data_IF_377223236051
#
_entry.id   IF_377223236051
#
_cell.length_a   1.000
_cell.length_b   1.000
_cell.length_c   1.000
_cell.angle_alpha   90.00
_cell.angle_beta   90.00
_cell.angle_gamma   90.00
#
_symmetry.space_group_name_H-M   'P 1'
#
loop_
_entity.id
_entity.type
_entity.pdbx_description
1 polymer ?
#
# COMPACT_ATOMS: atom_id res chain seq x y z
N UNK A 1 -3.48 -24.13 -11.91
CA UNK A 1 -4.06 -24.67 -10.62
C UNK A 1 -4.97 -23.49 -10.14
N UNK A 2 -6.27 -24.06 -10.90
CA UNK A 2 -7.43 -22.64 -10.75
C UNK A 2 -7.94 -22.86 -9.35
N UNK A 3 -8.07 -21.55 -8.45
CA UNK A 3 -8.43 -21.78 -7.02
C UNK A 3 -10.24 -21.47 -7.34
N UNK A 4 -10.84 -21.89 -5.96
CA UNK A 4 -12.15 -22.03 -5.57
C UNK A 4 -12.40 -20.80 -4.99
N UNK A 5 -13.87 -20.10 -5.19
CA UNK A 5 -14.06 -18.90 -4.67
C UNK A 5 -15.22 -20.16 -3.34
N UNK A 6 -14.86 -19.30 -1.73
CA UNK A 6 -15.67 -19.89 -0.95
C UNK A 6 -16.49 -19.41 -0.16
N UNK A 7 -17.54 -19.67 0.58
CA UNK A 7 -18.21 -18.59 1.49
C UNK A 7 -19.91 -18.95 1.02
N UNK A 8 -20.50 -18.85 2.19
CA UNK A 8 -21.97 -19.34 2.33
C UNK A 8 -22.44 -17.69 0.68
N UNK A 9 -23.33 -18.24 -0.41
CA UNK A 9 -24.48 -17.49 -1.07
C UNK A 9 -25.18 -16.90 -0.21
N UNK A 10 -24.78 -15.14 -0.47
CA UNK A 10 -25.84 -14.27 0.77
C UNK A 10 -24.71 -13.26 1.88
N UNK A 11 -23.50 -13.95 1.99
CA UNK A 11 -22.62 -14.22 3.23
C UNK A 11 -22.33 -11.98 3.22
N UNK A 12 -22.79 -11.64 3.68
CA UNK A 12 -22.16 -10.10 4.14
C UNK A 12 -21.47 -9.86 5.12
N UNK A 13 -20.67 -8.08 4.88
CA UNK A 13 -19.57 -8.05 5.84
C UNK A 13 -20.19 -7.63 7.32
N UNK A 14 -19.91 -7.21 8.46
CA UNK A 14 -20.96 -5.86 9.09
C UNK A 14 -21.72 -4.88 9.17
N UNK A 15 -21.37 -4.69 7.71
CA UNK A 15 -21.97 -3.54 6.72
C UNK A 15 -23.24 -3.64 5.90
N UNK A 16 -23.33 -5.03 5.82
CA UNK A 16 -23.82 -5.43 4.82
C UNK A 16 -23.11 -5.92 3.82
N UNK A 17 -22.03 -5.20 3.02
CA UNK A 17 -21.79 -5.50 2.05
C UNK A 17 -21.41 -6.98 1.86
N UNK A 18 -21.81 -7.51 0.53
CA UNK A 18 -21.57 -8.82 -0.19
C UNK A 18 -19.77 -8.85 0.28
N UNK A 19 -19.93 -10.54 0.55
CA UNK A 19 -18.39 -10.57 1.21
C UNK A 19 -17.86 -11.68 0.98
N UNK A 20 -16.95 -12.52 0.31
CA UNK A 20 -16.66 -13.95 -0.12
C UNK A 20 -14.99 -14.27 0.04
N UNK A 21 -14.37 -15.69 0.63
CA UNK A 21 -13.37 -15.70 0.10
C UNK A 21 -12.75 -16.61 -1.19
N UNK A 22 -11.45 -16.28 -1.32
CA UNK A 22 -11.03 -17.37 -2.65
C UNK A 22 -9.75 -18.09 -2.20
N UNK A 23 -9.73 -19.41 -3.06
CA UNK A 23 -8.51 -19.93 -2.56
C UNK A 23 -7.78 -20.01 -3.78
N UNK A 24 -6.62 -18.88 -3.47
CA UNK A 24 -5.91 -18.30 -4.62
C UNK A 24 -4.62 -19.48 -4.62
N UNK A 25 -4.00 -19.80 -5.88
CA UNK A 25 -2.50 -20.21 -5.59
C UNK A 25 -1.69 -20.40 -4.37
N UNK A 26 -1.50 -19.00 -4.07
CA UNK A 26 -1.07 -18.61 -2.94
C UNK A 26 -1.43 -18.42 -1.55
N UNK A 27 -2.36 -19.06 -1.27
CA UNK A 27 -3.21 -18.74 -0.38
C UNK A 27 -4.39 -18.13 -0.25
N UNK A 28 -5.77 -18.14 0.19
CA UNK A 28 -6.99 -17.28 0.77
C UNK A 28 -7.01 -15.68 0.12
N UNK A 29 -8.10 -15.52 -0.53
CA UNK A 29 -7.99 -14.07 -0.47
C UNK A 29 -9.57 -13.61 -0.35
N UNK A 30 -9.66 -12.18 0.30
CA UNK A 30 -11.03 -11.80 0.55
C UNK A 30 -11.47 -10.96 -0.63
N UNK A 31 -12.50 -11.05 -0.21
CA UNK A 31 -13.60 -9.89 -1.44
C UNK A 31 -14.46 -9.63 -1.12
N UNK A 32 -14.90 -8.10 -1.34
CA UNK A 32 -16.20 -7.24 -0.67
C UNK A 32 -16.38 -6.35 -1.86
N UNK A 33 -17.54 -5.88 -1.64
CA UNK A 33 -18.18 -4.85 -2.57
C UNK A 33 -18.80 -3.63 -1.71
N UNK A 34 -17.68 -2.81 -1.53
CA UNK A 34 -17.59 -1.27 -1.02
C UNK A 34 -18.97 -1.29 -1.56
N UNK A 35 -20.43 -0.69 -1.00
CA UNK A 35 -21.51 -0.06 -1.69
C UNK A 35 -21.34 1.41 -1.49
N UNK A 36 -20.71 2.12 -0.05
CA UNK A 36 -20.42 2.83 0.10
C UNK A 36 -19.04 4.38 -0.49
N UNK A 37 -18.41 3.06 -0.92
CA UNK A 37 -17.09 3.93 -1.44
C UNK A 37 -17.74 4.70 -3.29
N UNK A 38 -17.29 5.49 -3.25
CA UNK A 38 -17.43 6.18 -4.96
C UNK A 38 -16.35 5.65 -5.49
N UNK A 39 -16.68 5.19 -6.99
CA UNK A 39 -15.23 4.94 -7.87
C UNK A 39 -14.84 5.58 -8.49
N UNK A 40 -13.89 6.08 -8.76
CA UNK A 40 -12.77 7.35 -9.25
C UNK A 40 -11.97 6.23 -10.32
N UNK A 41 -11.82 7.41 -11.16
CA UNK A 41 -11.52 7.23 -12.46
C UNK A 41 -10.00 7.47 -12.43
N UNK A 42 -8.49 6.68 -12.04
CA UNK A 42 -7.40 7.49 -11.97
C UNK A 42 -6.97 8.12 -12.76
N UNK A 43 -7.49 8.71 -13.86
CA UNK A 43 -7.17 10.29 -14.28
C UNK A 43 -8.08 11.00 -13.73
N UNK A 44 -8.95 10.87 -12.97
CA UNK A 44 -9.65 11.81 -12.08
C UNK A 44 -8.93 11.76 -10.64
N UNK A 45 -8.34 11.01 -10.24
CA UNK A 45 -7.36 10.92 -8.91
C UNK A 45 -5.87 11.36 -9.40
N UNK A 46 -5.40 11.24 -10.30
CA UNK A 46 -4.31 12.33 -10.98
C UNK A 46 -4.23 13.83 -10.88
N UNK A 47 -5.50 14.15 -11.41
CA UNK A 47 -5.91 15.45 -11.54
C UNK A 47 -6.56 16.33 -10.51
N UNK A 48 -6.73 15.69 -9.38
CA UNK A 48 -7.64 16.28 -8.12
C UNK A 48 -6.46 16.82 -7.33
N UNK A 49 -5.91 18.32 -7.62
CA UNK A 49 -5.02 18.93 -6.72
C UNK A 49 -5.70 18.83 -5.34
N UNK A 50 -4.83 18.17 -4.27
CA UNK A 50 -5.35 18.07 -2.76
C UNK A 50 -4.02 18.84 -2.12
N UNK A 51 -3.15 19.87 -2.65
CA UNK A 51 -2.27 19.83 -1.67
C UNK A 51 -2.52 21.39 -0.72
N UNK A 52 -4.34 21.46 -1.03
CA UNK A 52 -4.39 22.78 -0.23
C UNK A 52 -5.04 22.16 1.00
N UNK A 53 -4.98 22.15 1.87
CA UNK A 53 -5.43 22.64 3.57
C UNK A 53 -7.13 22.73 3.49
N UNK A 54 -7.71 23.36 2.56
CA UNK A 54 -9.01 23.83 2.82
C UNK A 54 -9.81 22.68 2.04
N UNK A 55 -9.14 21.82 1.00
CA UNK A 55 -9.68 20.46 0.63
C UNK A 55 -9.20 19.59 1.81
N UNK A 56 -8.04 19.47 2.14
CA UNK A 56 -7.72 18.24 2.54
C UNK A 56 -8.89 17.68 3.19
N UNK A 57 -9.60 16.27 3.22
CA UNK A 57 -9.86 14.80 3.82
C UNK A 57 -9.56 14.65 4.97
N UNK A 58 -8.30 15.04 5.13
CA UNK A 58 -6.97 14.34 6.79
C UNK A 58 -6.82 15.39 7.96
N UNK A 59 -7.08 16.77 7.33
CA UNK A 59 -6.79 17.96 7.93
C UNK A 59 -7.77 17.84 9.68
N UNK A 60 -7.40 18.04 10.99
CA UNK A 60 -8.33 17.57 11.42
C UNK A 60 -7.63 18.59 12.61
N UNK A 61 -7.52 20.54 12.30
CA UNK A 61 -7.53 21.43 12.63
C UNK A 61 -8.51 22.35 11.50
N UNK A 62 -9.36 23.00 11.79
CA UNK A 62 -10.28 23.76 11.02
C UNK A 62 -9.82 24.82 10.16
N UNK A 63 -10.01 24.07 8.77
CA UNK A 63 -10.12 24.91 7.96
C UNK A 63 -10.79 26.16 7.39
N UNK A 64 -11.17 27.17 8.48
CA UNK A 64 -12.17 28.01 8.29
C UNK A 64 -13.75 28.14 9.20
N UNK A 65 -14.88 28.24 8.93
CA UNK A 65 -16.13 28.18 9.35
C UNK A 65 -16.64 26.49 9.67
N UNK A 66 -16.50 25.74 8.63
CA UNK A 66 -16.79 24.48 8.34
C UNK A 66 -16.58 23.49 9.71
N UNK A 67 -15.91 23.69 10.61
CA UNK A 67 -14.82 23.26 11.39
C UNK A 67 -14.06 22.09 10.97
N UNK A 68 -13.29 20.75 11.32
CA UNK A 68 -12.02 20.24 10.75
C UNK A 68 -12.73 18.85 9.49
N UNK A 69 -11.52 18.45 8.66
CA UNK A 69 -12.64 18.09 7.71
C UNK A 69 -12.70 16.78 7.94
N UNK A 70 -11.68 15.74 8.78
CA UNK A 70 -12.16 14.57 9.37
C UNK A 70 -13.96 14.57 9.88
N UNK A 71 -13.90 15.55 10.41
CA UNK A 71 -15.34 15.47 11.88
C UNK A 71 -16.65 15.42 10.17
N UNK A 72 -16.44 16.55 9.12
CA UNK A 72 -17.44 16.57 8.09
C UNK A 72 -17.51 15.02 7.56
N UNK A 73 -16.99 14.28 7.94
CA UNK A 73 -17.03 12.44 6.70
C UNK A 73 -17.75 11.79 7.85
N UNK A 74 -16.85 11.92 9.25
CA UNK A 74 -16.91 10.66 10.26
C UNK A 74 -17.78 10.94 11.53
N UNK A 75 -17.86 12.36 12.03
CA UNK A 75 -18.28 12.29 13.34
C UNK A 75 -17.84 12.14 14.69
N UNK A 76 -15.90 11.56 14.49
CA UNK A 76 -15.92 10.23 15.30
C UNK A 76 -14.76 11.35 16.32
N UNK A 77 -14.50 10.98 17.38
CA UNK A 77 -13.50 11.57 18.34
C UNK A 77 -12.16 11.72 17.45
N UNK A 78 -11.31 12.27 17.70
CA UNK A 78 -9.80 12.09 17.18
C UNK A 78 -9.30 12.37 18.47
N UNK A 79 -8.31 11.11 19.11
CA UNK A 79 -7.54 10.78 19.40
C UNK A 79 -6.11 11.34 19.09
N UNK A 80 -4.89 12.13 19.98
CA UNK A 80 -3.75 12.31 19.76
C UNK A 80 -2.60 11.08 20.08
N UNK A 81 -1.40 10.80 19.41
CA UNK A 81 -0.92 9.88 19.75
C UNK A 81 0.30 10.33 19.32
N UNK A 82 2.06 10.17 20.34
CA UNK A 82 2.84 10.93 19.80
C UNK A 82 3.95 9.76 18.31
N UNK A 83 4.18 10.35 17.16
CA UNK A 83 5.24 9.45 16.39
C UNK A 83 6.37 10.25 16.18
N UNK A 84 7.51 9.77 15.64
CA UNK A 84 8.41 10.04 15.40
C UNK A 84 9.03 11.87 16.06
N UNK A 85 8.34 11.63 17.58
CA UNK A 85 8.85 12.90 18.17
C UNK A 85 7.63 14.26 17.56
N UNK A 86 6.71 14.16 17.01
CA UNK A 86 5.68 15.09 16.83
C UNK A 86 4.26 14.40 16.58
N UNK A 87 3.30 15.26 16.92
CA UNK A 87 2.13 15.10 17.24
C UNK A 87 1.58 14.30 16.10
N UNK A 88 0.70 13.49 15.84
CA UNK A 88 0.17 12.82 15.07
C UNK A 88 -1.71 12.49 15.75
N UNK A 89 -2.73 12.20 14.71
CA UNK A 89 -3.93 11.80 15.79
C UNK A 89 -4.50 10.99 14.58
N UNK A 90 -5.17 10.27 15.48
CA UNK A 90 -6.30 9.07 14.90
C UNK A 90 -7.74 9.00 14.92
N UNK A 91 -8.56 8.43 13.69
CA UNK A 91 -9.86 8.30 14.27
C UNK A 91 -9.96 6.99 13.04
N UNK A 92 -11.48 6.51 13.85
CA UNK A 92 -12.28 5.28 12.91
C UNK A 92 -12.58 6.22 11.44
N UNK A 93 -12.16 5.49 10.45
CA UNK A 93 -12.63 6.06 8.96
C UNK A 93 -13.91 5.47 8.52
N UNK A 94 -14.60 6.53 7.80
CA UNK A 94 -15.92 6.32 7.98
C UNK A 94 -15.96 5.07 6.73
N UNK A 95 -15.37 5.14 5.78
CA UNK A 95 -15.35 3.89 4.69
C UNK A 95 -15.56 2.23 5.43
N UNK A 96 -15.09 2.55 6.60
CA UNK A 96 -15.14 1.02 7.31
C UNK A 96 -15.10 0.24 6.44
N UNK A 97 -14.09 0.05 5.74
CA UNK A 97 -13.59 -1.46 4.66
C UNK A 97 -13.14 -2.81 5.82
N UNK A 98 -12.67 -2.24 6.96
CA UNK A 98 -12.61 -3.73 8.07
C UNK A 98 -12.76 -3.19 9.36
N UNK A 99 -12.94 -4.34 10.64
CA UNK A 99 -13.36 -4.02 11.71
C UNK A 99 -12.11 -2.72 12.40
N UNK A 100 -13.13 -2.18 12.91
CA UNK A 100 -11.97 -1.09 13.69
C UNK A 100 -10.91 0.14 12.94
N UNK A 101 -11.36 -0.30 11.16
CA UNK A 101 -10.45 0.42 10.28
C UNK A 101 -10.21 1.80 11.16
N UNK A 102 -8.88 2.13 11.13
CA UNK A 102 -8.86 3.35 11.80
C UNK A 102 -7.68 4.46 10.27
N UNK A 103 -7.74 5.89 10.31
CA UNK A 103 -6.80 6.12 10.00
C UNK A 103 -6.25 6.79 11.23
N UNK A 104 -4.46 7.03 10.67
CA UNK A 104 -3.78 8.08 11.69
C UNK A 104 -3.36 9.07 10.35
N UNK A 105 -2.95 10.44 10.72
CA UNK A 105 -2.61 11.55 9.95
C UNK A 105 -1.60 12.35 10.65
N UNK A 106 -0.88 12.81 9.93
CA UNK A 106 0.20 13.94 10.66
C UNK A 106 -0.33 15.52 11.05
N UNK A 107 0.10 15.99 12.11
CA UNK A 107 -0.47 17.56 11.89
C UNK A 107 -0.72 18.29 11.28
N UNK A 108 0.85 18.47 10.78
CA UNK A 108 1.05 18.80 9.53
C UNK A 108 0.75 18.50 8.15
N UNK A 109 0.37 19.25 7.51
CA UNK A 109 -0.46 18.84 6.34
C UNK A 109 1.09 18.96 5.43
N UNK A 110 1.59 17.46 4.93
CA UNK A 110 2.89 17.45 4.43
C UNK A 110 2.90 16.30 3.17
N UNK A 111 3.23 16.40 2.21
CA UNK A 111 3.11 14.94 1.31
C UNK A 111 3.60 13.87 2.39
N UNK A 112 2.93 12.53 1.75
CA UNK A 112 3.20 11.41 1.92
C UNK A 112 4.77 11.51 1.85
N UNK A 113 5.13 10.45 2.52
CA UNK A 113 7.15 9.90 2.60
C UNK A 113 6.92 8.33 3.10
N UNK A 114 7.77 7.88 2.10
CA UNK A 114 7.66 6.46 2.45
C UNK A 114 9.38 6.62 2.93
N UNK A 115 9.62 6.30 4.44
CA UNK A 115 11.30 6.46 4.12
C UNK A 115 11.41 5.67 6.00
N UNK A 116 12.76 6.04 6.11
CA UNK A 116 12.95 5.79 7.85
C UNK A 116 11.95 6.62 8.77
N UNK A 117 11.63 7.43 8.32
CA UNK A 117 10.88 8.23 8.89
C UNK A 117 9.57 7.24 9.25
N UNK A 118 9.13 6.77 8.46
CA UNK A 118 8.06 6.09 8.16
C UNK A 118 7.97 4.32 9.13
N UNK A 119 9.10 4.15 9.24
CA UNK A 119 9.44 3.40 9.76
C UNK A 119 9.24 3.33 11.01
N UNK A 120 9.82 3.89 12.15
CA UNK A 120 9.92 4.63 13.30
C UNK A 120 7.97 5.25 13.47
N UNK A 121 8.04 6.13 13.00
CA UNK A 121 6.47 6.10 13.76
C UNK A 121 5.72 4.89 13.15
N UNK A 122 5.52 3.77 12.41
CA UNK A 122 5.02 3.18 12.94
C UNK A 122 5.74 1.80 13.70
N UNK A 123 6.65 2.04 14.13
CA UNK A 123 6.98 1.20 15.24
C UNK A 123 6.06 1.63 16.68
N UNK A 124 6.52 3.42 16.36
CA UNK A 124 5.62 4.32 17.49
C UNK A 124 4.52 3.81 17.93
N UNK A 125 3.46 3.84 16.61
CA UNK A 125 2.25 3.21 16.68
C UNK A 125 1.97 1.76 16.96
N UNK A 126 2.66 1.09 16.75
CA UNK A 126 2.78 -0.38 17.54
C UNK A 126 2.73 -0.38 18.76
N UNK A 127 3.69 0.08 19.63
CA UNK A 127 4.02 0.24 20.76
C UNK A 127 2.93 0.70 21.65
N UNK A 128 2.66 2.06 20.91
CA UNK A 128 1.05 2.53 21.37
C UNK A 128 -0.46 1.77 22.12
N UNK A 129 -0.05 1.20 20.71
CA UNK A 129 -1.45 0.09 20.16
C UNK A 129 -1.15 -1.25 19.54
N UNK A 130 -0.53 -2.15 20.14
CA UNK A 130 0.30 -3.25 19.75
C UNK A 130 -0.92 -4.12 19.35
N UNK A 131 -2.47 -4.46 19.44
CA UNK A 131 -3.57 -5.37 18.93
C UNK A 131 -4.15 -4.70 17.74
N UNK A 132 -3.20 -3.71 17.32
CA UNK A 132 -3.49 -3.01 15.67
C UNK A 132 -2.84 -3.39 14.73
N UNK A 133 -2.78 -3.33 13.80
CA UNK A 133 -1.67 -3.44 12.69
C UNK A 133 -1.90 -1.84 12.12
N UNK A 134 -1.10 -1.65 11.68
CA UNK A 134 -0.68 0.19 11.06
C UNK A 134 0.26 -0.13 9.63
N UNK A 135 -0.20 0.32 8.74
CA UNK A 135 0.45 0.59 7.03
C UNK A 135 0.25 1.87 6.35
N UNK A 136 1.59 2.22 5.26
CA UNK A 136 1.87 3.52 4.60
C UNK A 136 0.79 3.09 3.25
N UNK A 137 0.25 3.65 2.59
CA UNK A 137 0.12 3.12 0.98
C UNK A 137 1.55 4.16 0.77
N UNK A 138 2.13 3.39 -0.49
CA UNK A 138 3.06 3.89 -1.72
C UNK A 138 2.87 5.79 -1.70
N UNK A 139 3.17 6.20 -1.40
CA UNK A 139 4.01 7.57 -1.96
C UNK A 139 4.11 8.48 -3.03
N UNK A 140 3.86 7.02 -3.95
CA UNK A 140 4.09 7.91 -5.50
C UNK A 140 2.86 7.28 -5.89
N UNK A 141 2.26 8.12 -7.27
CA UNK A 141 1.18 7.78 -7.78
C UNK A 141 1.05 6.57 -8.70
N UNK A 142 -0.16 6.14 -9.15
CA UNK A 142 -0.43 4.63 -9.75
C UNK A 142 -0.41 3.77 -8.89
N UNK A 143 0.35 3.70 -7.85
CA UNK A 143 0.95 2.56 -7.19
C UNK A 143 0.40 2.45 -5.93
N UNK A 144 -1.37 3.05 -5.49
CA UNK A 144 -1.94 2.58 -4.47
C UNK A 144 -2.55 3.76 -3.73
N UNK A 145 -1.48 4.88 -3.47
CA UNK A 145 -1.63 6.34 -2.69
C UNK A 145 -3.23 6.94 -3.76
N UNK A 146 -4.10 7.67 -2.57
CA UNK A 146 -5.41 8.04 -3.21
C UNK A 146 -5.21 9.38 -2.72
N UNK A 147 -4.60 9.78 -1.74
CA UNK A 147 -4.72 11.16 -0.41
C UNK A 147 -2.70 11.17 -0.47
N UNK A 148 -2.44 11.57 -1.42
CA UNK A 148 -0.73 11.92 -1.58
C UNK A 148 -0.28 13.24 -1.22
N UNK A 149 -1.70 14.09 -0.52
CA UNK A 149 -1.20 15.11 -0.37
C UNK A 149 -1.02 15.75 1.07
N UNK A 150 -1.03 14.94 2.13
CA UNK A 150 -1.27 14.89 3.49
C UNK A 150 -0.68 13.17 4.24
N UNK A 151 0.29 13.73 4.90
CA UNK A 151 0.70 12.48 5.30
C UNK A 151 -0.16 11.55 6.33
N UNK A 152 -0.32 10.17 5.42
CA UNK A 152 -0.88 9.26 6.80
C UNK A 152 -1.02 8.20 6.91
N UNK A 153 -1.57 7.10 7.49
CA UNK A 153 -1.54 5.65 7.66
C UNK A 153 -2.82 4.89 7.87
N UNK A 154 -3.13 4.05 7.35
CA UNK A 154 -4.00 3.22 7.75
C UNK A 154 -4.00 2.29 8.28
N UNK A 155 -4.75 1.40 9.45
CA UNK A 155 -4.59 0.46 10.48
C UNK A 155 -5.85 -0.50 10.85
N UNK A 156 -6.30 -1.04 11.86
CA UNK A 156 -6.86 -1.87 12.23
C UNK A 156 -6.78 -2.80 13.44
N UNK A 157 -7.90 -3.56 13.37
CA UNK A 157 -7.56 -4.79 14.13
C UNK A 157 -8.06 -6.19 13.29
N UNK A 158 -8.03 -6.26 11.85
CA UNK A 158 -8.26 -7.13 10.83
C UNK A 158 -6.81 -7.69 10.97
N UNK A 159 -6.84 -9.26 11.10
CA UNK A 159 -5.75 -9.79 10.60
C UNK A 159 -5.62 -10.14 8.44
N UNK A 160 -4.81 -9.63 8.13
CA UNK A 160 -4.72 -9.61 6.50
C UNK A 160 -4.76 -11.22 6.09
N UNK A 161 -4.50 -12.08 4.95
CA UNK A 161 -4.62 -13.16 4.65
C UNK A 161 -2.34 -12.89 4.17
N UNK A 162 -2.40 -11.87 3.62
CA UNK A 162 -1.00 -11.55 3.50
C UNK A 162 -0.11 -11.68 4.94
N UNK A 163 -1.01 -11.42 6.10
CA UNK A 163 0.17 -11.95 7.84
C UNK A 163 0.20 -12.81 7.80
N UNK A 164 -1.02 -14.01 7.77
CA UNK A 164 -0.83 -15.49 7.73
C UNK A 164 -0.09 -16.28 6.44
N UNK A 165 0.72 -15.59 5.34
CA UNK A 165 1.42 -15.91 4.35
C UNK A 165 2.46 -16.51 4.82
N UNK A 166 2.88 -17.33 4.22
CA UNK A 166 4.20 -18.41 5.05
C UNK A 166 5.32 -17.90 3.81
N UNK A 167 6.55 -17.44 4.52
CA UNK A 167 7.71 -17.19 3.93
C UNK A 167 8.30 -18.36 2.54
N UNK A 168 8.37 -18.47 1.71
CA UNK A 168 8.67 -19.01 0.44
C UNK A 168 9.98 -19.22 0.72
N UNK A 169 11.24 -17.92 0.78
CA UNK A 169 12.43 -18.07 0.66
C UNK A 169 12.93 -17.33 2.28
N UNK A 170 13.44 -17.88 3.34
CA UNK A 170 14.66 -16.86 4.05
C UNK A 170 15.80 -16.37 3.30
N UNK A 171 16.14 -15.57 3.96
CA UNK A 171 17.55 -14.91 3.65
C UNK A 171 17.87 -13.94 4.70
N UNK A 172 19.88 -13.60 4.93
CA UNK A 172 20.04 -13.31 6.34
C UNK A 172 20.41 -11.86 5.75
N UNK A 173 20.59 -11.12 6.75
CA UNK A 173 21.17 -9.50 6.83
C UNK A 173 22.46 -9.67 7.74
N UNK A 174 23.20 -8.91 6.84
CA UNK A 174 24.54 -8.93 7.66
C UNK A 174 24.41 -7.92 8.30
N UNK A 175 24.90 -8.45 9.58
CA UNK A 175 24.96 -7.97 11.29
C UNK A 175 23.71 -8.07 11.73
N UNK A 176 22.78 -8.23 11.32
CA UNK A 176 21.53 -8.17 12.03
C UNK A 176 20.53 -10.00 12.18
N UNK A 177 21.98 -10.69 12.30
CA UNK A 177 21.28 -12.10 12.14
C UNK A 177 20.30 -12.14 13.04
N UNK A 178 20.16 -11.54 14.74
CA UNK A 178 18.87 -11.59 15.38
C UNK A 178 17.13 -11.02 14.29
N UNK A 179 17.55 -10.92 13.47
CA UNK A 179 16.21 -10.89 12.95
C UNK A 179 16.05 -11.20 11.54
N UNK A 180 14.80 -12.38 11.35
CA UNK A 180 14.33 -13.76 10.79
C UNK A 180 13.83 -12.06 9.47
N UNK A 181 14.57 -13.38 8.47
CA UNK A 181 14.01 -11.85 6.96
C UNK A 181 13.80 -13.20 5.71
N UNK A 182 12.28 -12.55 5.21
CA UNK A 182 12.56 -13.84 3.97
C UNK A 182 11.55 -12.97 2.94
N UNK A 183 11.00 -13.67 1.58
CA UNK A 183 10.66 -13.38 0.64
C UNK A 183 8.95 -14.07 0.86
N UNK A 184 8.06 -13.93 0.75
CA UNK A 184 6.61 -14.30 1.50
C UNK A 184 5.79 -14.83 0.10
N UNK A 185 5.48 -15.84 0.40
CA UNK A 185 4.84 -16.44 -0.41
C UNK A 185 2.89 -15.77 -1.01
N UNK A 186 3.67 -14.99 -1.60
CA UNK A 186 2.67 -13.76 -1.90
C UNK A 186 2.50 -13.55 -3.66
N UNK A 187 1.37 -12.91 -4.03
CA UNK A 187 1.31 -12.80 -5.84
C UNK A 187 2.36 -11.42 -5.92
N UNK A 188 2.55 -10.85 -5.26
CA UNK A 188 3.08 -8.97 -5.08
C UNK A 188 4.60 -9.23 -4.21
N UNK A 189 5.15 -9.05 -4.76
CA UNK A 189 7.01 -8.64 -3.92
C UNK A 189 6.86 -8.34 -3.03
N UNK A 190 6.72 -9.20 -1.77
CA UNK A 190 7.01 -8.96 -0.62
C UNK A 190 8.16 -9.38 0.51
N UNK A 191 8.95 -8.33 1.00
CA UNK A 191 10.07 -9.44 2.24
C UNK A 191 9.20 -8.89 3.33
N UNK A 192 9.10 -9.96 4.81
CA UNK A 192 8.67 -9.66 5.52
C UNK A 192 10.36 -9.75 6.40
N UNK A 193 9.82 -9.12 7.78
CA UNK A 193 10.64 -8.79 8.50
C UNK A 193 10.47 -9.34 10.20
N UNK A 194 10.82 -10.23 10.79
CA UNK A 194 10.72 -10.27 12.29
C UNK A 194 11.45 -10.32 13.04
N UNK A 195 11.54 -9.43 14.18
CA UNK A 195 12.05 -9.07 15.25
C UNK A 195 11.69 -9.13 16.68
N UNK A 196 12.05 -9.34 17.92
CA UNK A 196 11.43 -9.04 19.03
C UNK A 196 12.12 -7.80 19.83
N UNK A 197 13.73 -7.22 18.87
CA UNK A 197 13.85 -5.85 18.68
C UNK A 197 13.89 -5.31 17.79
N UNK A 198 13.07 -3.75 18.45
CA UNK A 198 12.69 -2.84 17.96
C UNK A 198 13.74 -1.94 16.98
N UNK A 199 14.85 -1.83 17.46
CA UNK A 199 16.00 -1.15 17.17
C UNK A 199 16.52 -2.01 15.63
N UNK A 200 16.49 -3.24 16.09
CA UNK A 200 17.41 -4.22 14.66
C UNK A 200 16.17 -4.34 13.55
N UNK A 201 14.64 -4.29 14.40
CA UNK A 201 14.06 -4.42 13.32
C UNK A 201 13.98 -2.96 12.00
N UNK A 202 14.01 -1.53 13.11
CA UNK A 202 13.97 -0.67 11.85
C UNK A 202 15.18 -0.59 11.30
N UNK A 203 16.05 -1.26 11.57
CA UNK A 203 17.23 -1.33 10.58
C UNK A 203 17.13 -2.16 9.52
N UNK A 204 17.09 -3.36 9.74
CA UNK A 204 16.81 -3.84 8.93
C UNK A 204 15.37 -3.94 7.61
N UNK A 205 14.44 -3.17 8.15
CA UNK A 205 13.77 -2.36 7.30
C UNK A 205 13.96 -1.12 6.43
N UNK A 206 14.41 -0.28 7.09
CA UNK A 206 15.48 0.90 6.63
C UNK A 206 16.71 0.25 5.21
N UNK A 207 17.21 -0.52 5.78
CA UNK A 207 18.09 -1.16 5.16
C UNK A 207 17.39 -1.76 3.78
N UNK A 208 16.28 -2.77 3.54
CA UNK A 208 15.57 -3.24 2.52
C UNK A 208 15.17 -2.38 1.52
N UNK A 209 14.64 -0.76 2.34
CA UNK A 209 13.74 0.48 1.79
C UNK A 209 15.29 0.95 0.76
N UNK A 210 16.32 1.08 1.66
CA UNK A 210 18.07 1.74 0.91
C UNK A 210 18.03 1.22 -0.10
N UNK A 211 17.79 0.02 -0.44
CA UNK A 211 18.33 -1.13 -1.28
C UNK A 211 17.49 -0.68 -2.36
N UNK A 212 15.88 -0.58 -2.33
CA UNK A 212 14.92 -0.75 -3.14
C UNK A 212 15.14 0.50 -3.83
N UNK A 213 15.16 2.07 -3.49
CA UNK A 213 14.95 3.27 -3.74
C UNK A 213 15.68 2.89 -4.64
N UNK A 214 17.19 3.04 -5.34
CA UNK A 214 17.82 3.18 -6.68
C UNK A 214 18.03 1.67 -7.49
N UNK A 215 17.04 0.34 -6.77
CA UNK A 215 17.09 -0.72 -7.96
C UNK A 215 16.72 -0.56 -8.94
N UNK A 216 17.64 -1.16 -9.78
CA UNK A 216 16.59 -1.29 -11.18
C UNK A 216 17.33 -2.50 -11.39
N UNK A 217 16.52 -3.26 -12.71
CA UNK A 217 16.53 -4.65 -12.99
C UNK A 217 15.74 -4.34 -14.33
N UNK A 218 16.12 -4.03 -15.55
CA UNK A 218 15.60 -4.24 -16.75
C UNK A 218 14.99 -5.17 -17.29
N UNK A 219 15.32 -6.91 -16.98
CA UNK A 219 14.51 -7.75 -17.48
C UNK A 219 12.83 -7.91 -16.53
N UNK A 220 12.75 -7.39 -15.20
CA UNK A 220 11.74 -7.34 -14.90
C UNK A 220 10.86 -6.03 -15.32
N UNK A 221 11.57 -5.03 -16.24
CA UNK A 221 10.92 -3.85 -16.26
C UNK A 221 11.41 -2.54 -15.26
N UNK A 222 12.11 -2.96 -14.21
CA UNK A 222 12.46 -2.32 -12.57
C UNK A 222 12.91 -0.83 -13.40
N UNK A 223 12.55 0.07 -12.59
CA UNK A 223 13.99 1.26 -13.04
C UNK A 223 13.47 2.33 -11.63
N UNK A 224 14.66 2.16 -11.13
CA UNK A 224 14.41 3.21 -9.93
C UNK A 224 14.05 4.89 -10.63
N UNK A 225 14.01 5.42 -11.74
CA UNK A 225 13.89 6.59 -11.88
C UNK A 225 14.26 6.27 -13.15
N UNK A 226 13.12 7.66 -13.67
CA UNK A 226 13.70 8.39 -15.43
C UNK A 226 13.66 9.74 -15.18
N UNK A 227 15.03 9.94 -16.74
CA UNK A 227 14.76 11.49 -16.82
C UNK A 227 13.69 11.80 -17.66
N UNK A 228 12.59 13.08 -17.63
CA UNK A 228 11.77 13.35 -18.38
C UNK A 228 12.24 14.55 -18.82
N UNK A 229 11.89 15.31 -19.66
CA UNK A 229 12.29 16.93 -19.84
C UNK A 229 11.51 17.40 -18.78
N UNK A 230 11.92 18.67 -18.47
CA UNK A 230 11.47 19.60 -17.63
C UNK A 230 10.42 20.52 -17.83
N UNK A 231 9.31 20.72 -17.77
CA UNK A 231 8.17 20.53 -18.27
C UNK A 231 7.40 21.79 -17.06
N UNK A 232 8.10 22.37 -16.52
CA UNK A 232 7.57 23.07 -15.18
C UNK A 232 6.79 22.60 -13.97
N UNK A 233 6.22 21.16 -14.40
CA UNK A 233 5.00 20.43 -13.53
C UNK A 233 6.11 19.69 -12.40
N UNK A 234 5.40 20.42 -11.07
CA UNK A 234 5.56 20.00 -9.34
C UNK A 234 5.76 18.57 -9.66
N UNK A 235 6.55 17.65 -8.79
CA UNK A 235 6.52 16.23 -8.88
C UNK A 235 7.66 15.29 -8.53
N UNK A 236 8.92 16.17 -9.39
CA UNK A 236 10.26 15.69 -9.33
C UNK A 236 11.34 16.33 -8.70
N UNK A 237 12.53 15.67 -7.92
CA UNK A 237 12.98 16.23 -7.07
C UNK A 237 14.38 16.84 -7.92
N UNK A 238 14.67 18.15 -7.56
CA UNK A 238 15.65 18.66 -8.52
C UNK A 238 16.77 18.15 -7.39
N UNK A 239 17.85 17.55 -7.58
CA UNK A 239 18.84 16.76 -6.40
C UNK A 239 19.51 18.11 -5.49
N UNK A 240 19.60 18.97 -7.11
CA UNK A 240 20.38 20.46 -6.74
C UNK A 240 19.74 21.89 -6.64
N UNK A 241 19.67 22.55 -5.75
CA UNK A 241 18.92 23.85 -5.81
C UNK A 241 19.93 24.70 -7.13
N UNK A 242 20.62 24.47 -7.85
CA UNK A 242 21.33 24.80 -9.36
C UNK A 242 20.17 24.89 -10.35
N UNK A 243 20.85 26.18 -11.63
CA UNK A 243 20.14 26.11 -12.32
C UNK A 243 19.58 25.60 -13.23
N UNK A 244 17.69 26.01 -13.36
CA UNK A 244 16.99 24.70 -14.32
C UNK A 244 17.75 23.72 -15.22
N UNK A 245 17.67 22.66 -14.36
CA UNK A 245 18.46 21.53 -15.69
C UNK A 245 16.92 21.05 -16.61
N UNK A 246 17.55 21.06 -17.99
CA UNK A 246 16.65 20.58 -18.88
C UNK A 246 15.78 19.16 -18.76
N UNK A 247 16.31 18.25 -17.49
CA UNK A 247 15.76 17.09 -17.55
C UNK A 247 15.31 16.98 -15.86
N UNK A 248 14.40 16.46 -15.41
CA UNK A 248 14.26 16.02 -14.17
C UNK A 248 14.30 14.59 -13.46
N UNK A 249 14.20 14.46 -12.62
CA UNK A 249 14.59 12.54 -12.59
C UNK A 249 13.18 12.36 -11.99
N UNK A 250 12.41 11.68 -11.95
CA UNK A 250 11.15 10.85 -11.85
C UNK A 250 11.90 9.63 -11.26
N UNK A 251 11.21 9.52 -9.75
CA UNK A 251 11.31 8.81 -9.03
C UNK A 251 10.47 7.83 -8.85
N UNK A 252 10.41 6.06 -8.82
CA UNK A 252 9.52 5.39 -9.72
C UNK A 252 9.20 4.01 -8.63
N UNK A 253 10.42 3.69 -7.79
CA UNK A 253 10.78 2.93 -6.83
C UNK A 253 10.10 3.80 -5.37
N UNK A 254 9.51 2.77 -4.67
CA UNK A 254 8.33 3.13 -3.56
C UNK A 254 8.16 1.78 -3.06
N UNK A 255 7.63 1.72 -1.31
CA UNK A 255 7.12 0.42 -0.98
C UNK A 255 5.32 0.87 -0.23
N UNK A 256 4.86 -0.30 0.31
CA UNK A 256 4.05 -0.14 1.57
C UNK A 256 4.15 -1.63 2.77
N UNK A 257 4.99 -0.34 3.26
CA UNK A 257 5.22 -0.42 4.96
C UNK A 257 4.19 -1.30 5.66
N UNK A 258 4.27 -2.31 6.09
CA UNK A 258 2.97 -2.68 7.41
C UNK A 258 3.76 -3.18 7.99
N UNK A 259 2.90 -2.54 9.82
CA UNK A 259 3.43 -3.29 10.49
C UNK A 259 2.47 -4.15 11.60
N UNK A 260 2.72 -5.00 11.94
CA UNK A 260 1.73 -6.08 13.04
C UNK A 260 2.17 -6.69 13.87
N UNK A 261 1.69 -7.20 15.00
CA UNK A 261 2.34 -7.74 15.96
C UNK A 261 1.83 -9.37 16.16
N UNK A 262 2.91 -9.82 15.57
CA UNK A 262 2.87 -11.25 16.42
C UNK A 262 3.67 -11.97 17.56
N UNK A 263 2.57 -12.18 18.66
CA UNK A 263 3.38 -12.27 20.38
C UNK A 263 3.99 -10.80 20.25
N UNK A 264 5.24 -11.68 21.03
CA UNK A 264 6.38 -10.14 21.60
C UNK A 264 6.81 -9.71 20.47
N UNK A 265 6.75 -10.43 18.76
CA UNK A 265 7.28 -9.57 17.87
C UNK A 265 6.94 -8.35 17.08
N UNK A 266 7.63 -7.85 16.44
CA UNK A 266 7.31 -6.93 15.85
C UNK A 266 7.83 -7.33 14.18
N UNK A 267 6.51 -7.52 13.76
CA UNK A 267 6.35 -7.69 11.66
C UNK A 267 6.24 -7.24 10.73
N UNK A 268 7.53 -6.64 10.24
CA UNK A 268 7.27 -5.77 9.19
C UNK A 268 7.36 -6.24 8.12
N UNK A 269 6.17 -6.47 7.38
CA UNK A 269 5.79 -6.45 5.74
C UNK A 269 6.06 -5.21 4.89
N UNK A 270 6.97 -5.21 3.93
CA UNK A 270 7.23 -4.41 3.35
C UNK A 270 7.30 -5.25 1.37
N UNK A 271 5.52 -4.61 1.19
CA UNK A 271 5.44 -4.47 -0.25
C UNK A 271 6.09 -3.62 -1.16
N UNK A 272 7.41 -4.23 -2.17
CA UNK A 272 7.91 -3.66 -2.80
C UNK A 272 6.78 -3.08 -4.02
N UNK A 273 6.77 -1.70 -4.78
CA UNK A 273 6.24 -1.07 -5.55
C UNK A 273 7.02 -0.37 -6.44
N UNK A 274 6.37 -0.45 -7.63
CA UNK A 274 7.28 0.69 -9.00
C UNK A 274 5.98 0.90 -9.57
N UNK A 275 6.11 2.64 -9.69
CA UNK A 275 4.90 3.64 -10.51
C UNK A 275 5.39 3.30 -11.94
N UNK A 276 6.45 2.78 -12.25
CA UNK A 276 6.96 3.40 -14.04
C UNK A 276 5.80 2.81 -15.07
N UNK A 277 5.50 3.99 -15.94
CA UNK A 277 4.51 3.45 -17.36
C UNK A 277 5.79 3.39 -18.33
N UNK A 278 4.65 2.88 -19.31
CA UNK A 278 5.33 2.80 -20.72
C UNK A 278 4.30 3.01 -21.54
N UNK A 279 4.84 3.71 -22.96
CA UNK A 279 3.81 3.66 -23.92
C UNK A 279 2.68 2.83 -24.40
N UNK A 280 3.16 1.66 -24.54
CA UNK A 280 1.84 0.60 -24.11
C UNK A 280 1.28 -0.06 -22.65
N UNK A 281 1.53 1.10 -22.14
CA UNK A 281 1.08 0.26 -20.74
C UNK A 281 1.03 1.93 -19.48
N UNK A 282 -0.01 2.59 -20.25
CA UNK A 282 0.06 4.11 -19.85
C UNK A 282 -0.16 4.18 -18.42
N UNK A 283 -1.21 3.09 -17.98
CA UNK A 283 -1.46 2.88 -16.69
C UNK A 283 -0.61 2.75 -15.40
N UNK A 284 0.67 2.01 -16.19
CA UNK A 284 1.60 1.46 -15.18
C UNK A 284 1.97 -0.08 -15.85
N UNK A 285 3.31 -0.38 -15.23
CA UNK A 285 3.38 -1.74 -15.84
C UNK A 285 3.26 -2.44 -14.86
N UNK A 286 3.46 -2.08 -13.52
CA UNK A 286 2.88 -2.90 -12.15
C UNK A 286 1.67 -2.51 -11.75
N UNK A 287 0.71 -2.25 -12.67
CA UNK A 287 -0.87 -2.04 -12.07
C UNK A 287 -1.71 -2.80 -12.89
N UNK A 288 -3.12 -2.41 -12.38
CA UNK A 288 -3.98 -3.49 -12.99
C UNK A 288 -3.88 -3.57 -14.69
N UNK A 289 -4.30 -4.64 -14.79
CA UNK A 289 -3.73 -4.93 -16.45
C UNK A 289 -5.29 -4.46 -16.94
N UNK A 290 -5.17 -3.29 -18.19
CA UNK A 290 -6.30 -2.70 -18.29
C UNK A 290 -7.59 -3.75 -18.99
N UNK A 291 -7.21 -4.63 -19.48
CA UNK A 291 -8.49 -6.12 -19.64
C UNK A 291 -9.35 -6.26 -18.81
N UNK A 292 -9.04 -5.70 -17.09
CA UNK A 292 -9.54 -6.29 -16.33
C UNK A 292 -10.36 -4.87 -15.49
N UNK A 293 -10.18 -3.79 -16.34
CA UNK A 293 -10.55 -2.29 -15.61
C UNK A 293 -12.35 -2.67 -15.56
N UNK A 294 -12.93 -3.06 -16.21
CA UNK A 294 -13.77 -4.19 -15.99
C UNK A 294 -14.87 -4.48 -14.88
N UNK A 295 -13.68 -5.04 -14.18
CA UNK A 295 -13.45 -5.50 -12.52
C UNK A 295 -13.35 -4.47 -11.57
N UNK A 296 -11.81 -3.77 -12.10
CA UNK A 296 -11.68 -2.84 -11.72
C UNK A 296 -10.36 -2.03 -11.97
N UNK A 297 -10.72 -1.02 -12.18
CA UNK A 297 -10.07 0.15 -12.73
C UNK A 297 -8.85 0.83 -11.87
N UNK A 298 -9.22 1.41 -10.61
CA UNK A 298 -8.45 1.80 -9.64
C UNK A 298 -7.63 1.16 -9.29
N UNK A 299 -6.28 2.04 -8.77
CA UNK A 299 -4.78 1.62 -8.06
C UNK A 299 -5.06 0.52 -6.79
N UNK A 300 -4.22 -0.36 -6.76
CA UNK A 300 -4.38 -1.24 -5.55
C UNK A 300 -3.56 -0.61 -4.38
N UNK A 301 -4.55 -0.48 -3.36
CA UNK A 301 -4.05 0.31 -2.30
C UNK A 301 -3.51 -0.74 -1.08
N UNK A 302 -3.22 -0.58 0.18
CA UNK A 302 -3.13 -1.02 1.67
C UNK A 302 -3.91 -2.47 1.76
N UNK A 303 -5.17 -2.09 1.53
CA UNK A 303 -5.89 -3.31 2.20
C UNK A 303 -6.17 -4.15 1.04
N UNK A 304 -5.80 -3.69 -0.29
CA UNK A 304 -5.82 -4.60 -1.39
C UNK A 304 -4.68 -5.45 -1.95
N UNK A 305 -3.53 -4.85 -1.43
CA UNK A 305 -2.27 -5.67 -1.56
C UNK A 305 -1.82 -6.53 -0.38
N UNK A 306 -2.61 -6.44 0.44
CA UNK A 306 -2.45 -7.04 1.79
C UNK A 306 -3.71 -8.37 1.75
N UNK A 307 -4.23 -8.43 0.33
CA UNK A 307 -5.09 -9.23 0.20
C UNK A 307 -6.32 -9.13 0.33
N UNK A 308 -7.00 -8.32 1.00
CA UNK A 308 -8.55 -7.72 0.07
C UNK A 308 -9.28 -7.30 -0.38
N UNK A 309 -9.89 -7.62 -1.25
CA UNK A 309 -10.26 -6.87 -2.53
C UNK A 309 -11.47 -5.81 -2.14
N UNK A 310 -11.46 -4.40 -2.59
CA UNK A 310 -12.60 -3.68 -2.66
C UNK A 310 -13.28 -3.35 -3.76
N UNK A 311 -13.94 -3.93 -4.15
CA UNK A 311 -14.92 -3.91 -5.39
C UNK A 311 -15.80 -3.33 -5.41
N UNK A 312 -15.64 -2.26 -7.01
CA UNK A 312 -16.93 -1.36 -6.99
C UNK A 312 -18.51 -1.67 -7.00
N UNK A 313 -19.14 -0.72 -6.05
CA UNK A 313 -20.40 -1.13 -5.86
C UNK A 313 -21.22 -1.41 -7.27
N UNK A 314 -20.98 -0.88 -8.28
CA UNK A 314 -21.39 -1.49 -9.82
C UNK A 314 -21.91 -3.12 -9.95
N UNK A 315 -20.80 -4.19 -9.29
CA UNK A 315 -20.99 -5.62 -9.72
C UNK A 315 -21.73 -5.92 -9.02
N UNK A 316 -22.15 -5.25 -7.64
CA UNK A 316 -23.23 -5.89 -6.70
C UNK A 316 -23.96 -6.59 -7.66
N UNK A 317 -24.94 -6.13 -8.45
CA UNK A 317 -26.45 -6.62 -9.42
C UNK A 317 -25.67 -7.91 -10.01
N UNK A 318 -24.57 -8.07 -10.81
CA UNK A 318 -24.05 -8.89 -11.24
C UNK A 318 -23.24 -10.03 -10.60
N UNK A 319 -23.30 -10.13 -9.17
CA UNK A 319 -22.35 -10.74 -8.66
C UNK A 319 -22.48 -12.08 -8.59
N UNK A 320 -23.72 -12.82 -8.94
CA UNK A 320 -24.05 -13.87 -9.37
C UNK A 320 -23.46 -14.76 -10.46
N UNK A 321 -23.55 -13.70 -11.29
CA UNK A 321 -22.85 -14.46 -12.72
C UNK A 321 -21.30 -14.42 -12.77
N UNK A 322 -20.40 -13.40 -12.02
CA UNK A 322 -19.44 -12.77 -12.33
C UNK A 322 -18.69 -13.36 -10.82
N UNK A 323 -19.17 -13.49 -9.59
CA UNK A 323 -18.28 -13.85 -8.42
C UNK A 323 -16.96 -14.61 -8.91
N UNK A 324 -16.71 -15.44 -9.30
CA UNK A 324 -15.48 -16.23 -9.55
C UNK A 324 -14.33 -15.56 -10.89
N UNK A 325 -15.15 -15.02 -11.71
CA UNK A 325 -14.53 -13.90 -12.99
C UNK A 325 -13.87 -12.99 -11.45
N UNK A 326 -14.39 -12.29 -10.90
CA UNK A 326 -13.41 -11.07 -9.61
C UNK A 326 -12.95 -11.82 -9.04
N UNK A 327 -13.09 -12.77 -8.71
CA UNK A 327 -12.53 -13.77 -7.62
C UNK A 327 -10.66 -13.88 -8.14
N UNK A 328 -10.77 -14.36 -9.59
CA UNK A 328 -9.50 -15.04 -10.36
C UNK A 328 -8.96 -13.47 -11.13
N UNK A 329 -9.98 -12.79 -10.97
CA UNK A 329 -9.20 -11.18 -12.02
C UNK A 329 -8.53 -10.78 -10.55
N UNK A 330 -8.74 -10.52 -9.10
CA UNK A 330 -8.10 -9.83 -7.85
C UNK A 330 -6.95 -10.70 -7.95
N UNK A 331 -7.06 -11.89 -8.13
CA UNK A 331 -5.54 -12.78 -7.78
C UNK A 331 -4.77 -12.13 -9.20
N UNK A 332 -5.22 -12.34 -10.14
CA UNK A 332 -4.21 -11.32 -11.61
C UNK A 332 -4.03 -10.07 -11.28
N UNK A 333 -4.83 -9.54 -11.00
CA UNK A 333 -4.05 -8.01 -10.43
C UNK A 333 -3.05 -8.27 -9.39
N UNK A 334 -2.94 -8.87 -8.29
CA UNK A 334 -2.02 -9.14 -7.48
C UNK A 334 -0.95 -9.38 -7.71
N UNK A 335 -0.70 -9.90 -8.70
CA UNK A 335 0.12 -10.95 -9.63
C UNK A 335 0.85 -9.45 -11.04
N UNK A 336 0.02 -9.04 -11.17
CA UNK A 336 0.49 -7.84 -12.23
C UNK A 336 1.03 -6.84 -11.32
N UNK A 337 0.91 -6.25 -10.19
CA UNK A 337 1.10 -5.54 -9.18
C UNK A 337 2.59 -5.56 -8.63
N UNK A 338 2.73 -6.95 -8.55
CA UNK A 338 4.24 -7.78 -8.23
C UNK A 338 5.33 -7.55 -9.29
N UNK A 339 6.61 -6.69 -8.53
CA UNK A 339 7.56 -6.31 -9.20
C UNK A 339 8.76 -7.42 -9.88
N UNK A 340 8.30 -8.09 -8.91
CA UNK A 340 9.34 -9.70 -9.25
C UNK A 340 8.34 -10.60 -9.69
N UNK A 341 7.91 -11.41 -11.02
CA UNK A 341 7.29 -12.34 -11.34
C UNK A 341 7.83 -13.43 -10.89
N UNK A 342 7.14 -14.32 -11.12
CA UNK A 342 6.75 -15.99 -10.49
C UNK A 342 7.97 -16.40 -12.04
N UNK A 343 8.65 -16.31 -12.16
CA UNK A 343 9.51 -16.29 -13.35
C UNK A 343 10.76 -16.22 -13.51
N UNK A 344 11.57 -17.04 -14.41
CA UNK A 344 13.11 -16.89 -14.41
C UNK A 344 13.69 -15.48 -14.07
N UNK A 345 13.39 -14.43 -14.40
CA UNK A 345 13.79 -13.30 -15.06
C UNK A 345 13.41 -12.58 -13.32
N UNK A 346 12.14 -12.63 -12.89
CA UNK A 346 11.51 -12.58 -11.36
C UNK A 346 13.10 -12.61 -10.14
N UNK A 347 12.94 -14.78 -10.68
CA UNK A 347 14.13 -15.41 -9.85
C UNK A 347 15.33 -14.36 -9.97
N UNK A 348 15.85 -14.45 -10.75
CA UNK A 348 16.87 -13.48 -11.04
C UNK A 348 16.68 -12.21 -10.65
N UNK A 349 16.11 -11.35 -10.43
CA UNK A 349 15.83 -9.96 -9.85
C UNK A 349 15.51 -10.14 -8.49
N UNK A 350 15.10 -10.91 -8.05
CA UNK A 350 15.69 -11.15 -6.68
C UNK A 350 16.48 -11.64 -5.94
N UNK A 351 17.24 -12.33 -7.00
CA UNK A 351 18.66 -12.74 -6.06
C UNK A 351 19.72 -11.52 -6.42
N UNK A 352 19.44 -10.72 -7.04
CA UNK A 352 19.82 -9.44 -7.84
C UNK A 352 19.28 -8.66 -6.65
N UNK A 353 18.50 -7.85 -6.30
CA UNK A 353 17.92 -7.17 -5.04
C UNK A 353 18.71 -7.83 -3.97
N UNK A 354 18.51 -9.29 -3.73
CA UNK A 354 18.58 -9.05 -2.03
C UNK A 354 20.73 -9.33 -2.33
N UNK A 355 21.30 -9.43 -3.23
CA UNK A 355 22.64 -9.29 -2.64
C UNK A 355 22.78 -7.70 -2.85
N UNK A 356 22.35 -6.85 -2.67
CA UNK A 356 22.24 -5.54 -2.39
C UNK A 356 22.08 -5.06 -0.37
N UNK A 357 21.33 -5.54 -0.17
CA UNK A 357 20.91 -5.84 1.27
C UNK A 357 21.72 -6.10 2.42
#
# INVERSE_FOLDING_TARGET
>A
MSGAARGTEGAVDERGNPFWTYDSPTGPLEITINRAKPEKDPRDIAAADRSDVASCDLCWEASGEDGPAHLRRSGAPVTEVELGGEPWAWWFSPYGYLPEHLIVASRVHRPMAVGHGTVARLLDFSDAYPQWFIGSNADLPIVGGSLLGHDHFQGGSHRFPLMDAPIARAFSIEGLEGVKAGIVRWPASVVRLRSRDRSALAEAACRVLDAWRPFSFEECGIRAFSLVPDDGREGAVSASGALASPARFVQHNTANPILWREDDNYVMDIVLRNNRTTPERPFGLFHVPERLFHIKKENIGLIEIMGRAILPARLAAELPAIKDECSRAFYEILMATGVFKDDPAGRRGWETFLATI
#
